data_IF_017125860255
#
_entry.id   IF_017125860255
#
_cell.length_a   1.000
_cell.length_b   1.000
_cell.length_c   1.000
_cell.angle_alpha   90.00
_cell.angle_beta   90.00
_cell.angle_gamma   90.00
#
_symmetry.space_group_name_H-M   'P 1'
#
loop_
_entity.id
_entity.type
_entity.pdbx_description
1 polymer ?
#
# COMPACT_ATOMS: atom_id res chain seq x y z
N UNK A 1 -14.14 -30.66 13.05
CA UNK A 1 -15.15 -30.76 11.47
C UNK A 1 -15.48 -29.03 11.57
N UNK A 2 -13.93 -28.16 11.01
CA UNK A 2 -14.18 -26.99 10.73
C UNK A 2 -13.68 -25.68 9.14
N UNK A 3 -13.30 -27.03 8.00
CA UNK A 3 -12.79 -26.69 7.19
C UNK A 3 -13.72 -25.50 6.40
N UNK A 4 -14.77 -25.59 6.23
CA UNK A 4 -16.21 -24.66 5.49
C UNK A 4 -15.69 -23.33 5.98
N UNK A 5 -15.53 -22.83 7.08
CA UNK A 5 -15.95 -21.35 7.17
C UNK A 5 -14.36 -20.77 7.02
N UNK A 6 -13.17 -21.27 6.94
CA UNK A 6 -11.61 -20.45 6.62
C UNK A 6 -11.69 -20.24 5.10
N UNK A 7 -12.27 -21.58 4.35
CA UNK A 7 -12.29 -21.35 2.87
C UNK A 7 -13.18 -19.85 2.20
N UNK A 8 -14.12 -19.87 2.97
CA UNK A 8 -15.39 -18.82 2.27
C UNK A 8 -14.30 -17.30 2.71
N UNK A 9 -13.86 -17.37 4.02
CA UNK A 9 -13.24 -16.56 4.50
C UNK A 9 -12.01 -16.22 3.64
N UNK A 10 -11.55 -16.91 3.30
CA UNK A 10 -10.24 -16.67 2.21
C UNK A 10 -10.29 -16.19 1.26
N UNK A 11 -11.21 -16.78 0.64
CA UNK A 11 -12.10 -16.21 -0.46
C UNK A 11 -12.60 -14.43 -1.00
N UNK A 12 -13.11 -14.13 0.25
CA UNK A 12 -13.02 -13.04 0.80
C UNK A 12 -12.28 -11.87 0.74
N UNK A 13 -10.63 -12.24 1.41
CA UNK A 13 -10.07 -12.08 1.42
C UNK A 13 -9.06 -11.62 0.34
N UNK A 14 -8.80 -13.05 -0.21
CA UNK A 14 -8.77 -12.41 -1.88
C UNK A 14 -9.13 -11.46 -2.62
N UNK A 15 -10.52 -11.66 -2.69
CA UNK A 15 -11.13 -10.27 -3.31
C UNK A 15 -10.61 -8.83 -2.84
N UNK A 16 -11.02 -9.01 -1.22
CA UNK A 16 -10.99 -6.96 -1.34
C UNK A 16 -9.27 -7.04 -1.18
N UNK A 17 -8.17 -8.47 -1.03
CA UNK A 17 -6.48 -7.85 -1.44
C UNK A 17 -6.21 -8.15 -2.87
N UNK A 18 -6.64 -7.71 -3.90
CA UNK A 18 -6.32 -8.58 -5.22
C UNK A 18 -4.81 -8.71 -5.81
N UNK A 19 -4.01 -7.60 -4.98
CA UNK A 19 -2.89 -7.00 -5.03
C UNK A 19 -1.45 -8.12 -3.85
N UNK A 20 -2.48 -9.30 -3.08
CA UNK A 20 -1.72 -10.24 -2.50
C UNK A 20 -2.10 -11.73 -2.41
N UNK A 21 -1.40 -12.30 -2.53
CA UNK A 21 -1.36 -13.96 -2.45
C UNK A 21 -1.87 -13.98 -1.17
N UNK A 22 -2.79 -14.66 -0.89
CA UNK A 22 -3.50 -15.28 0.80
C UNK A 22 -3.87 -16.45 0.68
N UNK A 23 -2.99 -17.25 1.88
CA UNK A 23 -3.23 -18.89 1.81
C UNK A 23 -3.35 -18.43 3.87
N UNK A 24 -3.81 -20.28 3.73
CA UNK A 24 -3.64 -20.86 5.09
C UNK A 24 -2.97 -21.59 5.07
N UNK A 25 -1.81 -21.91 6.34
CA UNK A 25 -1.48 -23.19 6.64
C UNK A 25 -2.05 -24.62 7.22
N UNK A 26 -2.43 -25.58 7.07
CA UNK A 26 -2.73 -26.53 7.77
C UNK A 26 -2.34 -25.93 9.37
N UNK A 27 -1.65 -25.93 9.95
CA UNK A 27 -1.26 -25.46 10.72
C UNK A 27 -2.17 -24.13 11.29
N UNK A 28 -2.84 -23.51 11.31
CA UNK A 28 -3.99 -22.40 11.31
C UNK A 28 -3.58 -21.21 11.14
N UNK A 29 -1.99 -20.90 10.06
CA UNK A 29 -0.94 -19.82 10.33
C UNK A 29 -1.84 -18.99 9.02
N UNK A 30 -1.96 -17.71 9.13
CA UNK A 30 -2.44 -17.30 7.77
C UNK A 30 -1.16 -16.15 7.61
N UNK A 31 -1.15 -16.47 6.34
CA UNK A 31 0.07 -15.53 5.45
C UNK A 31 -0.69 -15.04 3.73
N UNK A 32 -0.07 -13.63 3.92
CA UNK A 32 -0.05 -13.03 2.49
C UNK A 32 1.21 -12.93 2.07
N UNK A 33 1.49 -13.05 1.00
CA UNK A 33 2.72 -12.10 -0.09
C UNK A 33 2.42 -11.25 -1.30
N UNK A 34 2.76 -10.34 -1.18
CA UNK A 34 2.54 -9.18 -2.17
C UNK A 34 3.02 -9.97 -3.46
N UNK A 35 1.23 -9.59 -4.64
CA UNK A 35 1.74 -9.99 -6.03
C UNK A 35 2.33 -8.74 -6.61
N UNK A 36 3.58 -8.99 -7.37
CA UNK A 36 4.06 -7.90 -8.33
C UNK A 36 5.34 -7.56 -7.79
N UNK A 37 6.34 -7.12 -8.69
CA UNK A 37 8.31 -6.77 -8.24
C UNK A 37 7.06 -5.21 -8.12
N UNK A 38 8.22 -5.08 -6.80
CA UNK A 38 7.77 -4.05 -5.82
C UNK A 38 8.91 -3.03 -6.69
N UNK A 39 8.15 -2.42 -7.36
CA UNK A 39 8.69 -0.81 -8.17
C UNK A 39 8.86 0.00 -6.99
N UNK A 40 10.17 0.17 -6.89
CA UNK A 40 11.00 0.79 -5.85
C UNK A 40 11.57 0.65 -4.66
N UNK A 41 12.71 1.49 -4.29
CA UNK A 41 13.78 0.97 -3.17
C UNK A 41 12.81 0.86 -2.20
N UNK A 42 12.89 -0.18 -1.78
CA UNK A 42 12.03 -0.59 -0.56
C UNK A 42 13.70 -0.78 0.40
N UNK A 43 13.81 -0.10 1.07
CA UNK A 43 12.96 -0.25 2.70
C UNK A 43 12.30 0.93 3.02
N UNK A 44 11.29 1.50 3.60
CA UNK A 44 11.00 2.15 4.47
C UNK A 44 10.42 1.52 6.03
N UNK A 45 10.49 1.61 7.08
CA UNK A 45 10.47 0.90 8.29
C UNK A 45 9.40 0.51 8.02
N UNK A 46 8.95 -0.72 8.59
CA UNK A 46 7.93 -2.01 8.51
C UNK A 46 6.86 -2.31 6.80
N UNK A 47 7.83 -1.90 6.17
CA UNK A 47 7.08 -2.74 4.56
C UNK A 47 7.67 -4.03 4.43
N UNK A 48 6.62 -4.86 4.55
CA UNK A 48 6.84 -6.50 4.36
C UNK A 48 6.32 -7.13 2.84
N UNK A 49 7.23 -7.84 2.33
CA UNK A 49 6.85 -8.58 1.32
C UNK A 49 5.80 -9.88 1.56
N UNK A 50 6.24 -10.53 2.88
CA UNK A 50 5.19 -11.38 3.21
C UNK A 50 4.85 -11.09 4.83
N UNK A 51 3.37 -11.26 5.25
CA UNK A 51 3.40 -11.28 6.45
C UNK A 51 2.16 -12.26 6.96
N UNK A 52 2.59 -12.79 7.96
CA UNK A 52 2.30 -13.63 8.64
C UNK A 52 1.25 -13.15 9.83
N UNK A 53 0.04 -14.09 10.75
CA UNK A 53 -1.00 -14.01 11.61
C UNK A 53 -1.25 -15.52 11.86
N UNK A 54 -1.55 -15.62 13.56
CA UNK A 54 -2.29 -16.66 13.94
C UNK A 54 -3.74 -16.66 13.52
N UNK A 55 -4.14 -14.81 13.22
CA UNK A 55 -5.94 -15.19 12.53
C UNK A 55 -5.69 -14.32 11.25
N UNK A 56 -7.16 -14.49 10.72
CA UNK A 56 -7.28 -13.68 10.14
C UNK A 56 -8.06 -12.59 10.48
N UNK A 57 -8.61 -11.54 11.22
CA UNK A 57 -8.23 -10.03 11.87
C UNK A 57 -7.01 -9.81 12.38
N UNK A 58 -6.20 -10.21 12.82
CA UNK A 58 -4.88 -9.83 12.51
C UNK A 58 -3.63 -9.56 11.18
N UNK A 59 -4.44 -10.85 10.35
CA UNK A 59 -3.67 -10.81 8.91
C UNK A 59 -4.44 -9.46 8.33
N UNK A 60 -5.75 -9.24 8.81
CA UNK A 60 -6.45 -7.84 7.76
C UNK A 60 -5.64 -6.22 8.36
N UNK A 61 -5.42 -6.38 9.52
CA UNK A 61 -4.89 -5.10 10.01
C UNK A 61 -3.17 -5.19 9.42
N UNK A 62 -2.40 -6.13 9.27
CA UNK A 62 -1.79 -5.98 9.06
C UNK A 62 -1.41 -5.62 7.62
N UNK A 63 -2.38 -6.19 6.90
CA UNK A 63 -2.32 -5.82 5.29
C UNK A 63 -3.32 -4.17 5.34
N UNK A 64 -3.98 -3.67 5.95
CA UNK A 64 -4.51 -2.33 5.71
C UNK A 64 -3.18 -1.54 5.94
N UNK A 65 -2.48 -1.77 7.15
CA UNK A 65 -0.80 -0.85 7.69
C UNK A 65 0.16 -1.32 6.01
N UNK A 66 0.02 -2.12 5.32
CA UNK A 66 1.10 -2.23 4.45
C UNK A 66 0.52 -1.33 3.14
N UNK A 67 -0.77 -1.11 2.62
CA UNK A 67 -1.16 -0.64 2.13
C UNK A 67 -1.19 1.04 2.61
N UNK A 68 -1.62 1.47 3.42
CA UNK A 68 -1.05 2.67 4.20
C UNK A 68 0.37 3.18 4.09
N UNK A 69 1.11 2.06 4.39
CA UNK A 69 2.76 2.14 3.68
C UNK A 69 2.85 2.36 2.30
N UNK A 70 2.04 1.47 1.81
CA UNK A 70 1.98 2.05 -0.08
C UNK A 70 1.64 3.38 -0.69
N UNK A 71 0.73 3.65 0.06
CA UNK A 71 0.04 4.71 -0.38
C UNK A 71 1.03 5.86 -0.04
N UNK A 72 1.88 6.05 1.10
CA UNK A 72 2.46 6.92 1.44
C UNK A 72 3.44 7.17 0.71
N UNK A 73 4.17 5.71 0.35
CA UNK A 73 5.09 5.89 -0.73
C UNK A 73 4.68 6.53 -2.09
N UNK A 74 3.49 6.16 -2.65
CA UNK A 74 3.11 6.83 -3.69
C UNK A 74 3.20 8.25 -3.43
N UNK A 75 2.74 8.71 -2.25
CA UNK A 75 2.92 10.40 -2.46
C UNK A 75 4.19 10.68 -1.92
N UNK A 76 4.98 9.95 -1.51
CA UNK A 76 6.43 10.59 -1.22
C UNK A 76 7.25 10.57 -2.22
N UNK A 77 7.01 9.45 -3.18
CA UNK A 77 7.81 9.72 -4.61
C UNK A 77 7.12 10.54 -5.72
N UNK A 78 5.97 11.14 -5.57
CA UNK A 78 5.90 12.16 -6.15
C UNK A 78 5.72 13.70 -5.16
N UNK A 79 6.44 14.25 -4.36
CA UNK A 79 6.08 15.31 -3.39
C UNK A 79 5.16 16.23 -4.56
N UNK A 80 4.03 16.78 -4.18
CA UNK A 80 3.19 17.59 -4.59
C UNK A 80 4.42 18.56 -5.77
N UNK A 81 3.53 18.55 -6.89
CA UNK A 81 4.51 19.70 -8.35
C UNK A 81 4.21 20.88 -7.63
N UNK A 82 4.20 21.75 -6.52
CA UNK A 82 4.26 22.86 -6.51
C UNK A 82 4.39 24.07 -7.20
N UNK A 83 3.86 23.72 -8.37
CA UNK A 83 3.59 24.64 -9.52
C UNK A 83 3.24 26.14 -8.68
N UNK A 84 3.76 26.26 -8.18
CA UNK A 84 3.78 28.05 -7.06
C UNK A 84 4.23 29.23 -7.90
N UNK A 85 3.06 28.83 -9.17
CA UNK A 85 2.75 30.13 -10.32
C UNK A 85 2.00 31.54 -8.99
N UNK A 86 3.73 31.92 -8.59
CA UNK A 86 4.00 32.78 -7.69
C UNK A 86 4.21 34.02 -8.87
N UNK A 87 3.25 34.80 -9.25
CA UNK A 87 3.67 35.99 -9.96
C UNK A 87 4.90 36.17 -10.73
N UNK A 88 4.07 35.63 -12.28
CA UNK A 88 4.31 36.82 -12.95
C UNK A 88 4.20 38.21 -13.44
N UNK A 89 5.14 38.91 -12.68
CA UNK A 89 5.23 40.37 -12.36
C UNK A 89 5.21 40.76 -13.45
N UNK A 90 4.00 41.24 -13.93
CA UNK A 90 3.83 42.59 -14.82
C UNK A 90 5.30 43.26 -15.21
N UNK A 91 5.65 42.87 -16.17
CA UNK A 91 7.57 44.06 -16.60
C UNK A 91 6.22 44.93 -17.15
N UNK A 92 6.08 45.96 -16.42
CA UNK A 92 6.24 47.78 -16.66
C UNK A 92 7.05 47.96 -17.30
N UNK A 93 7.35 48.19 -18.49
CA UNK A 93 8.82 48.33 -19.12
C UNK A 93 8.63 50.28 -18.95
N UNK A 94 8.66 50.42 -17.85
CA UNK A 94 8.83 52.41 -18.17
C UNK A 94 10.56 52.23 -18.34
N UNK A 95 11.01 52.77 -19.10
CA UNK A 95 12.23 53.34 -18.73
C UNK A 95 12.00 54.78 -19.72
N UNK A 96 12.06 56.14 -19.27
CA UNK A 96 12.51 57.30 -18.91
C UNK A 96 13.75 57.89 -20.39
N UNK A 97 12.80 59.23 -21.19
CA UNK A 97 13.44 59.95 -21.81
C UNK A 97 13.57 59.66 -23.37
#
# INVERSE_FOLDING_TARGET
MSIRLRSAQLEELRRQWPEWFIWNSDAGNWYATRRGAVSGSLPFDGYANTVDADTAAILIGKLQRQEELAERHKNADFPDEEFHLQGLGTFVTESPR
#
